data_IF_776656676331
#
_entry.id   IF_776656676331
#
_cell.length_a   1.000
_cell.length_b   1.000
_cell.length_c   1.000
_cell.angle_alpha   90.00
_cell.angle_beta   90.00
_cell.angle_gamma   90.00
#
_symmetry.space_group_name_H-M   'P 1'
#
loop_
_entity.id
_entity.type
_entity.pdbx_description
1 polymer ?
#
# COMPACT_ATOMS: atom_id res chain seq x y z
N UNK A 1 15.18 6.40 9.70
CA UNK A 1 13.72 6.04 10.07
C UNK A 1 13.06 4.86 9.58
N UNK A 2 12.96 5.13 8.24
CA UNK A 2 12.58 3.76 7.52
C UNK A 2 12.92 2.80 7.65
N UNK A 3 13.83 2.31 7.69
CA UNK A 3 14.81 1.50 7.37
C UNK A 3 14.76 0.57 8.75
N UNK A 4 15.10 1.03 10.12
CA UNK A 4 15.02 1.12 11.45
C UNK A 4 13.97 0.24 11.58
N UNK A 5 12.77 0.79 11.50
CA UNK A 5 11.21 0.16 11.37
C UNK A 5 11.15 -1.35 10.82
N UNK A 6 11.31 -0.73 9.25
CA UNK A 6 11.48 -2.39 8.74
C UNK A 6 12.61 -3.33 9.63
N UNK A 7 13.79 -2.93 9.73
CA UNK A 7 14.63 -4.12 10.81
C UNK A 7 13.54 -4.26 11.70
N UNK A 8 13.05 -3.67 12.55
CA UNK A 8 12.23 -4.33 13.71
C UNK A 8 10.67 -5.29 13.19
N UNK A 9 10.30 -4.78 11.93
CA UNK A 9 8.97 -5.63 11.68
C UNK A 9 9.50 -7.09 11.31
N UNK A 10 10.77 -7.09 10.76
CA UNK A 10 11.68 -8.24 10.09
C UNK A 10 12.04 -9.24 11.33
N UNK A 11 12.91 -8.26 12.62
CA UNK A 11 12.63 -9.29 13.76
C UNK A 11 11.50 -9.77 14.44
N UNK A 12 10.63 -9.15 14.36
CA UNK A 12 9.20 -9.50 14.92
C UNK A 12 9.34 -10.72 14.58
N UNK A 13 8.57 -10.51 12.94
CA UNK A 13 8.20 -11.85 12.35
C UNK A 13 9.22 -13.23 12.62
N UNK A 14 10.69 -12.55 12.34
CA UNK A 14 11.61 -14.23 12.31
C UNK A 14 11.74 -14.54 13.88
N UNK A 15 11.41 -13.32 14.76
CA UNK A 15 10.80 -14.49 16.35
C UNK A 15 9.52 -15.03 16.61
N UNK A 16 8.67 -14.36 15.89
CA UNK A 16 7.68 -15.17 16.14
C UNK A 16 7.54 -16.49 15.21
N UNK A 17 8.60 -16.28 14.14
CA UNK A 17 8.54 -17.88 13.75
C UNK A 17 9.56 -18.78 13.66
N UNK A 18 10.75 -18.37 14.02
CA UNK A 18 11.49 -19.58 14.85
C UNK A 18 11.88 -19.39 16.05
N UNK A 19 10.91 -18.49 17.07
CA UNK A 19 11.29 -18.70 18.55
C UNK A 19 12.47 -17.90 19.36
N UNK A 20 12.29 -17.02 20.37
CA UNK A 20 13.10 -16.48 21.35
C UNK A 20 14.53 -17.00 21.52
N UNK A 21 14.63 -18.37 21.01
CA UNK A 21 15.82 -18.73 20.94
C UNK A 21 16.83 -19.05 20.36
N UNK A 22 16.29 -18.38 19.04
CA UNK A 22 17.16 -18.03 17.91
C UNK A 22 17.54 -16.78 17.44
N UNK A 23 17.46 -15.84 18.38
CA UNK A 23 17.23 -14.35 18.63
C UNK A 23 18.54 -13.68 17.57
N UNK A 24 19.80 -14.15 17.58
CA UNK A 24 20.80 -13.95 17.41
C UNK A 24 20.73 -14.25 15.45
N UNK A 25 19.99 -15.25 14.90
CA UNK A 25 20.23 -15.78 13.67
C UNK A 25 19.07 -15.03 13.21
N UNK A 26 17.76 -14.82 13.72
CA UNK A 26 16.72 -13.60 13.56
C UNK A 26 17.30 -12.66 13.68
N UNK A 27 18.24 -12.28 13.89
CA UNK A 27 18.74 -10.62 14.04
C UNK A 27 19.35 -10.51 12.36
N UNK A 28 20.69 -11.50 12.64
CA UNK A 28 21.34 -11.73 11.23
C UNK A 28 20.76 -11.23 9.99
N UNK A 29 19.75 -12.50 10.07
CA UNK A 29 19.00 -12.87 8.80
C UNK A 29 17.64 -11.54 8.17
N UNK A 30 17.80 -10.67 9.44
CA UNK A 30 16.83 -10.09 9.36
C UNK A 30 17.78 -8.10 8.95
N UNK A 31 18.95 -8.74 9.65
CA UNK A 31 20.03 -7.34 8.87
C UNK A 31 20.16 -7.37 7.63
N UNK A 32 19.93 -9.02 7.06
CA UNK A 32 20.88 -9.27 5.17
C UNK A 32 19.41 -8.96 4.69
N UNK A 33 18.33 -9.09 4.99
CA UNK A 33 16.98 -8.81 4.37
C UNK A 33 16.77 -7.35 4.02
N UNK A 34 17.37 -6.75 4.99
CA UNK A 34 16.92 -5.33 5.22
C UNK A 34 17.74 -4.18 4.25
N UNK A 35 18.86 -5.11 4.49
CA UNK A 35 20.10 -4.12 2.90
C UNK A 35 19.56 -4.89 1.93
N UNK A 36 19.31 -6.18 1.54
CA UNK A 36 19.16 -6.65 -0.22
C UNK A 36 17.67 -6.27 -0.24
N UNK A 37 16.98 -6.11 0.49
CA UNK A 37 15.38 -5.85 0.03
C UNK A 37 15.33 -4.95 -0.34
N UNK A 38 15.73 -3.55 0.41
CA UNK A 38 14.90 -2.22 0.23
C UNK A 38 15.97 -1.28 0.10
N UNK A 39 16.20 -0.69 -1.12
CA UNK A 39 17.04 0.22 -1.63
C UNK A 39 16.47 1.49 -1.22
N UNK A 40 15.53 1.84 -0.13
CA UNK A 40 15.13 3.38 -0.05
C UNK A 40 13.80 3.80 -0.94
N UNK A 41 14.14 3.33 -1.98
CA UNK A 41 12.75 4.08 -3.10
C UNK A 41 11.35 3.78 -2.36
N UNK A 42 10.71 3.05 -1.83
CA UNK A 42 9.42 3.04 -1.69
C UNK A 42 9.80 3.22 -0.22
N UNK A 43 8.44 4.62 0.09
CA UNK A 43 7.94 5.04 1.47
C UNK A 43 6.98 4.60 1.75
N UNK A 44 7.25 2.99 2.49
CA UNK A 44 5.34 2.66 2.36
C UNK A 44 5.00 3.08 4.15
N UNK A 45 5.81 3.89 4.56
CA UNK A 45 4.97 4.71 6.11
C UNK A 45 3.89 5.97 5.52
N UNK A 46 4.72 6.51 4.31
CA UNK A 46 3.44 7.43 3.28
C UNK A 46 2.63 6.73 3.19
N UNK A 47 2.81 5.67 2.49
CA UNK A 47 1.37 4.93 2.01
C UNK A 47 0.04 4.42 3.17
N UNK A 48 0.95 3.91 4.34
CA UNK A 48 0.02 3.65 5.29
C UNK A 48 -1.03 5.03 5.95
N UNK A 49 0.11 6.17 6.21
CA UNK A 49 -0.55 7.44 6.23
C UNK A 49 -1.74 7.93 5.86
N UNK A 50 -1.55 7.65 4.27
CA UNK A 50 -1.69 8.31 2.99
C UNK A 50 -3.37 7.42 3.62
N UNK A 51 -3.40 5.90 3.52
CA UNK A 51 -4.57 5.16 3.47
C UNK A 51 -5.36 5.64 4.96
N UNK A 52 -4.52 6.03 5.95
CA UNK A 52 -5.36 5.95 7.71
C UNK A 52 -5.75 7.91 7.11
N UNK A 53 -5.38 8.25 6.32
CA UNK A 53 -6.25 9.39 6.27
C UNK A 53 -7.87 10.12 5.17
N UNK A 54 -8.09 8.29 4.29
CA UNK A 54 -8.87 8.20 3.40
C UNK A 54 -9.69 7.57 4.13
N UNK A 55 -9.89 7.14 5.60
CA UNK A 55 -10.83 6.18 6.17
C UNK A 55 -11.74 7.36 6.64
N UNK A 56 -11.90 8.11 6.73
CA UNK A 56 -12.88 9.25 7.08
C UNK A 56 -13.89 9.93 5.93
N UNK A 57 -13.16 9.34 4.58
CA UNK A 57 -13.79 9.80 3.41
C UNK A 57 -14.37 8.49 2.96
N UNK A 58 -13.79 7.46 2.76
CA UNK A 58 -14.26 6.01 2.92
C UNK A 58 -15.71 5.44 3.84
N UNK A 59 -16.01 5.53 4.73
CA UNK A 59 -17.11 5.59 5.38
C UNK A 59 -17.91 6.50 4.88
N UNK A 60 -17.73 7.95 4.96
CA UNK A 60 -18.86 8.30 4.32
C UNK A 60 -19.19 8.44 2.55
N UNK A 61 -18.48 8.19 2.18
CA UNK A 61 -18.79 7.40 0.71
C UNK A 61 -19.41 6.10 0.35
N UNK A 62 -19.22 5.22 1.46
CA UNK A 62 -19.69 3.60 1.26
C UNK A 62 -20.89 4.34 1.38
N UNK A 63 -21.65 5.18 2.59
CA UNK A 63 -23.16 5.49 2.70
C UNK A 63 -23.81 6.37 1.43
N UNK A 64 -23.19 6.90 0.81
CA UNK A 64 -23.34 7.90 -0.71
C UNK A 64 -23.67 6.47 -1.41
N UNK A 65 -22.96 5.39 -1.36
CA UNK A 65 -22.81 4.89 -2.98
C UNK A 65 -24.33 4.56 -3.26
N UNK A 66 -25.19 4.34 -2.20
CA UNK A 66 -26.52 4.03 -2.48
C UNK A 66 -27.62 4.57 -3.22
N UNK A 67 -26.72 6.08 -3.55
CA UNK A 67 -27.78 6.84 -4.07
C UNK A 67 -26.75 7.51 -5.83
N UNK A 68 -26.09 6.75 -5.66
CA UNK A 68 -25.22 6.82 -7.26
C UNK A 68 -25.47 5.72 -8.25
N UNK A 69 -25.69 6.58 -9.36
CA UNK A 69 -26.15 5.55 -10.80
C UNK A 69 -25.79 5.92 -12.05
N UNK A 70 -24.56 7.24 -12.12
CA UNK A 70 -24.03 7.07 -13.26
C UNK A 70 -22.17 6.17 -12.95
N UNK A 71 -22.18 5.75 -14.27
CA UNK A 71 -20.93 5.08 -14.24
C UNK A 71 -20.23 5.82 -15.44
N UNK A 72 -18.87 6.47 -15.01
CA UNK A 72 -18.10 6.94 -15.83
C UNK A 72 -16.53 5.70 -15.87
N UNK A 73 -15.58 5.90 -16.86
CA UNK A 73 -14.08 5.26 -16.66
C UNK A 73 -13.48 6.54 -16.80
N UNK A 74 -12.14 6.85 -16.01
CA UNK A 74 -11.12 7.86 -16.22
C UNK A 74 -10.03 7.16 -16.22
N UNK A 75 -8.87 7.98 -17.06
CA UNK A 75 -7.57 7.27 -16.84
C UNK A 75 -6.62 8.35 -16.14
N UNK A 76 -5.97 7.37 -15.28
CA UNK A 76 -4.96 8.17 -14.39
C UNK A 76 -3.45 8.09 -14.68
N UNK A 77 -2.76 9.09 -15.37
CA UNK A 77 -1.47 8.86 -15.74
C UNK A 77 -0.54 8.42 -14.73
N UNK A 78 0.96 7.56 -14.12
CA UNK A 78 2.01 8.22 -13.32
C UNK A 78 3.46 7.57 -13.89
N UNK A 79 4.35 7.74 -13.08
CA UNK A 79 5.59 8.08 -13.23
C UNK A 79 6.45 7.22 -13.02
N UNK A 80 5.94 6.11 -12.06
CA UNK A 80 6.87 4.76 -11.29
C UNK A 80 6.23 3.92 -10.43
N UNK A 81 6.75 3.05 -10.60
CA UNK A 81 5.89 1.44 -10.01
C UNK A 81 5.02 1.37 -8.61
N UNK A 82 6.09 2.69 -8.15
CA UNK A 82 5.32 2.56 -6.51
C UNK A 82 4.55 3.82 -6.01
N UNK A 83 4.20 4.85 -7.33
CA UNK A 83 3.64 5.71 -7.57
C UNK A 83 1.98 4.72 -8.22
N UNK A 84 2.04 4.18 -8.61
CA UNK A 84 0.81 3.13 -9.61
C UNK A 84 0.47 2.60 -8.11
N UNK A 85 1.63 1.60 -7.54
CA UNK A 85 0.80 0.69 -6.43
C UNK A 85 0.14 1.82 -5.55
N UNK A 86 0.70 2.89 -4.91
CA UNK A 86 -0.10 4.06 -4.40
C UNK A 86 -1.27 4.59 -4.79
N UNK A 87 -1.29 4.59 -6.39
CA UNK A 87 -2.58 5.24 -6.89
C UNK A 87 -3.33 4.04 -6.87
N UNK A 88 -3.11 2.64 -7.38
CA UNK A 88 -3.96 1.80 -7.08
C UNK A 88 -4.93 1.26 -5.85
N UNK A 89 -3.91 1.52 -4.89
CA UNK A 89 -4.37 1.09 -3.48
C UNK A 89 -5.19 1.92 -2.62
N UNK A 90 -5.06 3.16 -2.79
CA UNK A 90 -6.36 4.68 -2.75
C UNK A 90 -7.50 4.25 -3.47
N UNK A 91 -7.50 4.16 -4.54
CA UNK A 91 -8.51 4.09 -5.61
C UNK A 91 -9.22 2.90 -4.94
N UNK A 92 -8.41 1.64 -5.14
CA UNK A 92 -9.36 0.46 -4.74
C UNK A 92 -9.89 0.32 -3.43
N UNK A 93 -9.28 1.23 -2.63
CA UNK A 93 -9.77 1.01 -1.23
C UNK A 93 -11.55 2.19 -0.76
N UNK A 94 -11.54 3.17 -2.00
CA UNK A 94 -12.39 3.88 -2.26
C UNK A 94 -13.89 3.47 -2.79
N UNK A 95 -14.74 3.33 -2.03
CA UNK A 95 -15.79 2.65 -2.33
C UNK A 95 -16.30 2.27 -3.49
N UNK A 96 -16.25 4.09 -4.30
CA UNK A 96 -17.11 4.49 -5.74
C UNK A 96 -15.70 3.90 -6.72
N UNK A 97 -15.19 3.52 -6.46
CA UNK A 97 -14.03 3.58 -7.61
C UNK A 97 -13.16 2.17 -7.62
N UNK A 98 -12.62 1.74 -8.27
CA UNK A 98 -12.11 0.32 -8.77
C UNK A 98 -11.38 0.56 -10.13
N UNK A 99 -10.10 0.20 -9.49
CA UNK A 99 -8.99 -0.25 -10.75
C UNK A 99 -9.90 -1.70 -11.46
N UNK A 100 -9.94 -1.50 -12.79
CA UNK A 100 -9.98 -2.79 -13.10
C UNK A 100 -8.80 -3.30 -14.29
N UNK A 101 -7.96 -2.11 -14.76
CA UNK A 101 -6.58 -2.29 -15.33
C UNK A 101 -5.69 -0.79 -15.33
N UNK A 102 -4.36 -1.52 -15.91
CA UNK A 102 -3.16 -0.59 -15.82
C UNK A 102 -2.70 -1.16 -17.56
N UNK A 103 -2.35 -0.27 -18.32
CA UNK A 103 -0.77 -0.57 -18.80
C UNK A 103 0.56 0.93 -18.58
N UNK A 104 1.34 0.80 -19.19
CA UNK A 104 2.88 1.46 -19.21
C UNK A 104 2.65 2.73 -18.17
N UNK A 105 1.94 3.66 -18.50
CA UNK A 105 1.76 4.91 -17.77
C UNK A 105 0.27 4.69 -17.49
N UNK A 106 -0.61 4.12 -17.67
CA UNK A 106 -1.56 4.79 -17.22
C UNK A 106 -2.39 3.73 -16.34
N UNK A 107 -3.11 4.18 -15.15
CA UNK A 107 -4.60 3.27 -14.53
C UNK A 107 -6.03 3.46 -15.25
N UNK A 108 -6.71 2.64 -15.43
CA UNK A 108 -7.99 2.60 -15.39
C UNK A 108 -8.67 2.39 -14.11
N UNK A 109 -9.59 3.44 -14.12
CA UNK A 109 -10.85 3.49 -13.30
C UNK A 109 -11.99 3.48 -13.63
N UNK A 110 -13.00 2.29 -12.53
CA UNK A 110 -14.17 2.69 -13.29
C UNK A 110 -14.63 3.85 -11.85
N UNK A 111 -15.42 4.15 -11.69
CA UNK A 111 -15.76 5.27 -11.14
C UNK A 111 -17.56 5.54 -10.98
N UNK A 112 -18.13 5.51 -10.17
CA UNK A 112 -19.61 5.48 -9.40
C UNK A 112 -19.79 6.80 -9.06
N UNK A 113 -20.85 7.89 -10.08
CA UNK A 113 -21.53 8.96 -9.54
C UNK A 113 -22.99 9.09 -9.10
#
# INVERSE_FOLDING_TARGET
MYMIMNFLMGLLFMLVFFGIEKFWLSFFISIVVSVFIFPGKYNFIKLIFDVFKLIPKIIYESFVLFFLKDESIEDLKYTDDFEMLRKIIKITITPKTLVFDHDDDYIFIHKMD
#
